data_IF_919702790495
#
_entry.id   IF_919702790495
#
_cell.length_a   1.000
_cell.length_b   1.000
_cell.length_c   1.000
_cell.angle_alpha   90.00
_cell.angle_beta   90.00
_cell.angle_gamma   90.00
#
_symmetry.space_group_name_H-M   'P 1'
#
loop_
_entity.id
_entity.type
_entity.pdbx_description
1 polymer ?
#
# COMPACT_ATOMS: atom_id res chain seq x y z
N UNK A 1 -7.83 18.81 -14.92
CA UNK A 1 -7.37 18.07 -14.01
C UNK A 1 -5.86 17.34 -13.69
N UNK A 2 -5.60 17.54 -12.99
CA UNK A 2 -3.71 17.55 -13.01
C UNK A 2 -3.82 15.82 -12.47
N UNK A 3 -3.11 14.86 -13.33
CA UNK A 3 -2.83 13.72 -12.97
C UNK A 3 -2.08 13.82 -11.76
N UNK A 4 -2.27 13.03 -10.74
CA UNK A 4 -1.53 12.28 -9.50
C UNK A 4 -0.20 12.20 -9.64
N UNK A 5 0.73 12.47 -9.63
CA UNK A 5 2.01 12.25 -10.29
C UNK A 5 2.59 11.19 -9.68
N UNK A 6 2.11 10.57 -8.44
CA UNK A 6 2.04 8.81 -7.73
C UNK A 6 1.29 7.70 -8.51
N UNK A 7 0.15 8.46 -9.05
CA UNK A 7 -0.41 7.36 -9.81
C UNK A 7 0.33 7.08 -11.11
N UNK A 8 1.27 8.38 -11.81
CA UNK A 8 1.88 7.91 -13.26
C UNK A 8 3.25 7.02 -12.64
N UNK A 9 3.67 7.51 -11.59
CA UNK A 9 4.49 6.36 -10.85
C UNK A 9 4.86 5.05 -10.67
N UNK A 10 3.44 4.95 -10.03
CA UNK A 10 2.69 3.47 -10.07
C UNK A 10 2.36 2.72 -11.35
N UNK A 11 1.85 3.61 -12.31
CA UNK A 11 1.76 3.03 -13.57
C UNK A 11 2.78 2.35 -14.34
N UNK A 12 3.95 3.25 -14.41
CA UNK A 12 5.58 3.00 -14.57
C UNK A 12 6.32 1.41 -14.44
N UNK A 13 5.60 1.08 -13.20
CA UNK A 13 6.23 -0.13 -11.94
C UNK A 13 5.57 -0.75 -12.91
N UNK A 14 4.35 -1.03 -13.91
CA UNK A 14 4.15 -2.33 -14.25
C UNK A 14 5.47 -2.45 -15.56
N UNK A 15 5.77 -1.56 -15.98
CA UNK A 15 6.80 -2.14 -17.10
C UNK A 15 8.52 -2.50 -16.07
N UNK A 16 8.58 -2.87 -14.88
CA UNK A 16 9.67 -2.88 -14.17
C UNK A 16 10.03 -4.44 -14.55
N UNK A 17 11.53 -4.49 -14.75
CA UNK A 17 12.14 -5.44 -15.32
C UNK A 17 12.13 -6.85 -13.38
N UNK A 18 11.45 -6.36 -12.34
CA UNK A 18 11.58 -7.18 -11.13
C UNK A 18 10.02 -7.30 -11.34
N UNK A 19 9.87 -8.78 -11.40
CA UNK A 19 8.57 -9.17 -10.98
C UNK A 19 7.61 -8.79 -10.17
N UNK A 20 8.46 -9.07 -8.90
CA UNK A 20 7.55 -8.67 -7.69
C UNK A 20 7.04 -6.99 -7.57
N UNK A 21 7.73 -6.29 -8.28
CA UNK A 21 7.43 -4.71 -8.28
C UNK A 21 6.51 -4.85 -9.32
N UNK A 22 6.66 -5.20 -10.61
CA UNK A 22 5.07 -5.11 -11.64
C UNK A 22 3.96 -5.82 -10.65
N UNK A 23 3.79 -6.79 -9.79
CA UNK A 23 2.73 -7.92 -9.56
C UNK A 23 2.16 -6.54 -8.05
N UNK A 24 2.63 -6.32 -7.80
CA UNK A 24 2.38 -5.38 -6.36
C UNK A 24 1.66 -4.23 -7.47
N UNK A 25 2.16 -3.69 -8.59
CA UNK A 25 2.09 -2.41 -9.02
C UNK A 25 0.83 -2.81 -9.38
N UNK A 26 0.57 -3.55 -10.22
CA UNK A 26 -1.14 -4.28 -10.69
C UNK A 26 -1.84 -4.50 -9.69
N UNK A 27 -1.67 -5.19 -9.02
CA UNK A 27 -2.64 -5.45 -7.77
C UNK A 27 -2.97 -3.96 -7.35
N UNK A 28 -2.27 -3.43 -6.61
CA UNK A 28 -2.83 -1.63 -6.32
C UNK A 28 -3.75 -0.66 -7.53
N UNK A 29 -3.56 -0.71 -8.27
CA UNK A 29 -4.11 -0.36 -9.59
C UNK A 29 -5.72 -0.99 -9.89
N UNK A 30 -5.37 -2.60 -9.80
CA UNK A 30 -7.06 -3.38 -9.67
C UNK A 30 -7.79 -3.06 -8.77
N UNK A 31 -7.13 -2.99 -7.54
CA UNK A 31 -7.55 -2.85 -6.30
C UNK A 31 -8.43 -1.45 -6.48
N UNK A 32 -7.77 0.12 -6.34
CA UNK A 32 -8.14 1.07 -6.20
C UNK A 32 -8.35 2.41 -7.15
N UNK A 33 -8.15 1.59 -8.75
CA UNK A 33 -7.98 2.30 -9.79
C UNK A 33 -9.37 1.54 -10.74
N UNK A 34 -9.15 0.38 -10.34
CA UNK A 34 -10.30 0.23 -11.36
C UNK A 34 -11.61 0.13 -11.35
N UNK A 35 -12.82 1.22 -11.68
CA UNK A 35 -14.23 1.34 -11.77
C UNK A 35 -14.77 -0.45 -12.40
N UNK A 36 -14.62 -0.99 -11.54
CA UNK A 36 -15.97 -2.16 -11.58
C UNK A 36 -17.50 -1.48 -10.73
N UNK A 37 -17.91 -0.78 -11.98
CA UNK A 37 -19.13 -0.29 -11.16
C UNK A 37 -19.81 -1.78 -10.05
N UNK A 38 -20.19 -0.57 -9.33
CA UNK A 38 -21.37 -1.21 -7.97
C UNK A 38 -21.26 -1.78 -6.74
N UNK A 39 -20.23 -2.41 -6.37
CA UNK A 39 -20.12 -3.01 -5.09
C UNK A 39 -18.83 -3.33 -4.26
N UNK A 40 -17.31 -3.57 -5.27
CA UNK A 40 -16.22 -3.43 -4.52
C UNK A 40 -15.67 -2.99 -3.57
N UNK A 41 -15.48 -1.70 -3.60
CA UNK A 41 -15.43 -0.93 -2.27
C UNK A 41 -15.39 -2.13 -1.10
N UNK A 42 -15.01 -3.28 -1.11
CA UNK A 42 -15.80 -3.79 -0.08
C UNK A 42 -14.16 -3.83 0.78
N UNK A 43 -14.28 -2.59 1.85
CA UNK A 43 -13.17 -2.44 2.54
C UNK A 43 -12.00 -3.57 2.35
N UNK A 44 -10.55 -2.73 1.77
CA UNK A 44 -9.64 -3.19 1.93
C UNK A 44 -9.11 -3.80 3.59
N UNK A 45 -9.50 -3.29 4.38
CA UNK A 45 -9.20 -3.42 6.08
C UNK A 45 -10.24 -4.39 6.56
N UNK A 46 -11.40 -4.64 5.52
CA UNK A 46 -12.46 -5.76 5.87
C UNK A 46 -12.43 -7.49 5.67
N UNK A 47 -11.39 -7.78 6.59
CA UNK A 47 -11.10 -9.27 6.77
C UNK A 47 -9.63 -9.81 6.53
N UNK A 48 -8.77 -9.17 5.73
CA UNK A 48 -7.24 -9.74 6.31
C UNK A 48 -6.58 -9.15 6.67
N UNK A 49 -6.18 -9.41 8.02
CA UNK A 49 -4.68 -9.26 9.05
C UNK A 49 -4.06 -9.14 8.40
N UNK A 50 -4.05 -7.45 8.27
CA UNK A 50 -2.37 -7.35 7.20
C UNK A 50 -1.58 -7.78 8.71
N UNK A 51 -0.69 -8.48 8.07
CA UNK A 51 0.63 -8.48 9.08
C UNK A 51 1.07 -6.80 9.28
N UNK A 52 0.62 -6.14 10.49
CA UNK A 52 1.36 -5.29 10.82
C UNK A 52 2.77 -5.02 10.49
N UNK A 53 2.99 -3.66 9.79
CA UNK A 53 3.78 -2.84 9.20
C UNK A 53 4.97 -2.76 10.77
N UNK A 54 5.46 -3.76 11.27
CA UNK A 54 6.31 -4.28 12.47
C UNK A 54 7.37 -3.18 12.27
N UNK A 55 7.48 -1.88 12.71
CA UNK A 55 8.67 -1.15 12.88
C UNK A 55 9.34 -1.46 13.81
N UNK A 56 9.18 -2.95 14.81
CA UNK A 56 9.80 -3.58 15.90
C UNK A 56 10.39 -4.51 15.12
N UNK A 57 11.43 -5.60 14.35
CA UNK A 57 11.53 -5.94 13.75
C UNK A 57 13.25 -6.58 14.53
N UNK A 58 12.87 -6.61 15.71
CA UNK A 58 13.98 -6.59 16.66
C UNK A 58 13.89 -6.54 18.30
N UNK A 59 14.09 -7.48 18.90
CA UNK A 59 13.55 -8.06 20.50
C UNK A 59 14.11 -6.95 21.45
N UNK A 60 14.10 -5.91 21.08
CA UNK A 60 13.96 -4.51 22.38
C UNK A 60 12.67 -4.26 22.66
N UNK A 61 12.52 -3.81 23.84
CA UNK A 61 11.35 -3.42 24.23
C UNK A 61 11.31 -1.91 24.14
N UNK A 62 10.54 -1.89 22.53
CA UNK A 62 10.32 -0.02 22.43
C UNK A 62 9.85 0.50 23.57
N UNK A 63 10.89 1.71 24.41
CA UNK A 63 9.72 2.24 25.86
C UNK A 63 8.82 2.82 25.19
N UNK A 64 7.91 2.60 26.02
CA UNK A 64 6.63 3.28 26.22
C UNK A 64 6.61 4.79 27.17
N UNK A 65 7.37 5.40 25.38
CA UNK A 65 7.21 7.18 25.70
C UNK A 65 6.66 7.12 24.20
N UNK A 66 5.84 8.19 24.01
CA UNK A 66 5.82 8.38 22.79
C UNK A 66 6.68 9.44 22.27
N UNK A 67 7.26 9.80 20.62
CA UNK A 67 8.01 10.79 20.00
C UNK A 67 7.30 12.10 20.95
N UNK A 68 8.28 13.05 21.05
CA UNK A 68 7.84 14.29 21.19
C UNK A 68 8.48 15.39 20.58
N UNK A 69 8.00 16.38 19.68
CA UNK A 69 9.04 17.28 19.29
C UNK A 69 8.68 18.55 20.07
N UNK A 70 9.36 18.47 21.21
CA UNK A 70 9.89 19.40 22.03
C UNK A 70 11.32 19.88 22.41
#
# INVERSE_FOLDING_TARGET
MSKLKGLEKIENLQSHDNTDIYEKAVKILETYWLEDDEEAAADPLGGVAQPGFNFGGSEHPVPSGGFNFG
#
